data_IF_776051676971
#
_entry.id   IF_776051676971
#
_cell.length_a   1.000
_cell.length_b   1.000
_cell.length_c   1.000
_cell.angle_alpha   90.00
_cell.angle_beta   90.00
_cell.angle_gamma   90.00
#
_symmetry.space_group_name_H-M   'P 1'
#
loop_
_entity.id
_entity.type
_entity.pdbx_description
1 polymer ?
#
# COMPACT_ATOMS: atom_id res chain seq x y z
N UNK A 1 32.81 12.34 -17.65
CA UNK A 1 31.90 11.14 -17.83
C UNK A 1 30.86 11.33 -18.76
N UNK A 2 30.64 10.91 -20.24
CA UNK A 2 30.41 11.20 -21.36
C UNK A 2 28.89 10.90 -20.90
N UNK A 3 27.78 11.12 -20.76
CA UNK A 3 26.35 10.83 -20.48
C UNK A 3 26.29 10.10 -22.03
N UNK A 4 26.19 8.59 -21.97
CA UNK A 4 25.99 8.23 -23.04
C UNK A 4 23.80 8.18 -23.38
N UNK A 5 23.93 9.09 -23.83
CA UNK A 5 22.28 9.11 -24.28
C UNK A 5 21.78 8.12 -24.95
N UNK A 6 21.17 7.28 -24.35
CA UNK A 6 20.33 6.12 -24.62
C UNK A 6 19.94 6.16 -26.13
N UNK A 7 20.42 5.22 -27.04
CA UNK A 7 20.13 5.76 -28.46
C UNK A 7 18.33 5.58 -28.58
N UNK A 8 18.37 6.56 -29.61
CA UNK A 8 16.97 7.31 -29.81
C UNK A 8 16.03 6.01 -30.67
N UNK A 9 15.76 4.66 -30.57
CA UNK A 9 15.22 3.40 -30.74
C UNK A 9 15.30 2.69 -29.97
N UNK A 10 15.80 2.69 -28.66
CA UNK A 10 15.71 1.90 -27.37
C UNK A 10 14.54 2.06 -26.75
N UNK A 11 13.36 0.98 -26.58
CA UNK A 11 12.02 0.71 -25.70
C UNK A 11 12.78 1.36 -24.26
N UNK A 12 11.52 1.94 -23.53
CA UNK A 12 11.94 2.35 -22.39
C UNK A 12 11.69 1.04 -21.54
N UNK A 13 12.64 1.08 -20.28
CA UNK A 13 13.25 0.05 -19.62
C UNK A 13 12.04 -0.06 -18.50
N UNK A 14 11.40 0.89 -18.55
CA UNK A 14 10.27 1.55 -17.54
C UNK A 14 9.31 1.11 -17.45
N UNK A 15 8.36 -0.17 -16.77
CA UNK A 15 7.21 0.02 -17.12
C UNK A 15 5.92 0.51 -16.65
N UNK A 16 4.61 0.77 -17.49
CA UNK A 16 3.89 1.57 -17.08
C UNK A 16 3.36 0.97 -16.31
N UNK A 17 2.72 2.55 -15.26
CA UNK A 17 2.31 1.99 -13.86
C UNK A 17 0.83 2.94 -13.85
N UNK A 18 -0.11 2.66 -13.04
CA UNK A 18 -1.47 3.65 -13.09
C UNK A 18 -1.35 3.51 -11.73
N UNK A 19 -1.72 4.72 -11.17
CA UNK A 19 -1.91 5.57 -9.69
C UNK A 19 -3.36 5.73 -9.47
N UNK A 20 -3.58 5.59 -7.69
CA UNK A 20 -5.07 6.03 -7.52
C UNK A 20 -4.99 6.59 -5.82
N UNK A 21 -5.84 5.79 -4.57
CA UNK A 21 -5.60 6.21 -3.67
C UNK A 21 -4.48 6.68 -2.96
N UNK A 22 -4.08 7.79 -2.41
CA UNK A 22 -3.02 8.14 -1.49
C UNK A 22 -3.57 7.66 -0.49
N UNK A 23 -2.65 6.85 0.32
CA UNK A 23 -2.45 5.81 2.03
C UNK A 23 -1.26 6.21 2.66
N UNK A 24 -1.78 6.12 3.86
CA UNK A 24 -0.74 6.65 4.98
C UNK A 24 -1.19 5.63 6.34
N UNK A 25 -0.28 4.55 6.84
CA UNK A 25 -0.02 3.56 7.43
C UNK A 25 0.97 4.57 8.98
N UNK A 26 -0.20 4.50 10.10
CA UNK A 26 0.62 5.12 11.38
C UNK A 26 0.71 4.11 12.65
N UNK A 27 1.65 3.68 12.69
CA UNK A 27 2.26 2.75 13.96
C UNK A 27 2.25 3.74 14.76
N UNK A 28 1.42 2.98 16.25
CA UNK A 28 1.67 4.05 17.42
C UNK A 28 1.97 3.06 18.53
N UNK A 29 2.53 3.70 19.40
CA UNK A 29 2.43 2.55 20.60
C UNK A 29 1.44 3.67 21.80
N UNK A 30 0.92 2.91 22.57
CA UNK A 30 0.26 3.31 23.74
C UNK A 30 0.83 3.83 25.13
N UNK A 31 1.21 4.86 25.47
CA UNK A 31 2.08 5.08 26.71
C UNK A 31 1.01 4.44 27.75
N UNK A 32 1.09 3.48 27.73
CA UNK A 32 0.23 2.33 28.72
C UNK A 32 0.43 3.03 30.48
N UNK A 33 1.39 3.41 30.53
CA UNK A 33 1.21 4.04 32.05
C UNK A 33 0.36 5.26 32.55
N UNK A 34 0.95 6.26 31.47
CA UNK A 34 0.36 7.75 31.46
C UNK A 34 -1.27 7.21 31.27
N UNK A 35 -1.86 6.47 30.22
CA UNK A 35 -2.76 6.09 29.92
C UNK A 35 -3.68 5.12 31.41
N UNK A 36 -3.05 4.08 32.24
CA UNK A 36 -3.38 3.92 33.37
C UNK A 36 -3.80 4.83 34.79
N UNK A 37 -2.97 5.77 34.30
CA UNK A 37 -3.06 7.08 35.51
C UNK A 37 -3.83 7.59 35.46
N UNK A 38 -5.05 7.79 34.53
CA UNK A 38 -6.31 8.36 34.05
C UNK A 38 -7.56 7.70 34.67
N UNK A 39 -8.40 8.78 35.44
CA UNK A 39 -9.81 8.39 36.03
C UNK A 39 -10.14 7.51 34.81
N UNK A 40 -10.98 6.15 35.27
CA UNK A 40 -12.08 5.10 34.29
C UNK A 40 -12.90 6.63 33.30
N UNK A 41 -13.27 7.89 34.11
CA UNK A 41 -14.01 8.43 33.21
C UNK A 41 -13.38 9.92 32.20
N UNK A 42 -12.35 9.87 32.55
CA UNK A 42 -11.09 10.65 31.55
C UNK A 42 -11.01 9.82 30.33
N UNK A 43 -10.46 8.58 30.62
CA UNK A 43 -10.21 7.22 29.45
C UNK A 43 -11.48 7.24 28.60
N UNK A 44 -12.88 7.48 29.23
CA UNK A 44 -14.47 7.61 28.15
C UNK A 44 -14.45 8.40 27.50
N UNK A 45 -14.25 9.48 28.30
CA UNK A 45 -14.01 10.81 27.77
C UNK A 45 -13.44 10.86 26.51
N UNK A 46 -12.13 10.72 26.85
CA UNK A 46 -11.19 10.67 25.41
C UNK A 46 -11.61 10.02 24.41
N UNK A 47 -12.07 8.47 24.77
CA UNK A 47 -12.48 7.58 23.82
C UNK A 47 -13.88 7.87 22.71
N UNK A 48 -14.25 8.54 23.48
CA UNK A 48 -15.70 8.96 23.04
C UNK A 48 -15.16 10.10 22.30
N UNK A 49 -14.68 11.21 22.55
CA UNK A 49 -14.16 12.16 21.88
C UNK A 49 -13.18 11.33 20.51
N UNK A 50 -12.42 10.72 20.57
CA UNK A 50 -12.03 10.41 19.28
C UNK A 50 -13.09 9.17 18.43
N UNK A 51 -13.76 8.56 18.68
CA UNK A 51 -14.85 7.92 18.46
C UNK A 51 -15.78 8.56 17.35
N UNK A 52 -16.54 9.58 17.76
CA UNK A 52 -16.65 11.11 16.92
C UNK A 52 -16.07 11.85 16.58
N UNK A 53 -15.11 11.88 16.16
CA UNK A 53 -13.66 12.17 14.82
C UNK A 53 -14.22 11.48 13.92
N UNK A 54 -14.69 12.71 12.70
CA UNK A 54 -14.45 12.48 11.25
C UNK A 54 -13.61 11.86 10.79
N UNK A 55 -12.19 12.06 11.80
CA UNK A 55 -11.19 11.45 10.59
C UNK A 55 -11.37 9.85 11.45
N UNK A 56 -11.89 9.01 12.45
CA UNK A 56 -11.56 7.90 12.73
C UNK A 56 -13.18 7.80 12.10
N UNK A 57 -13.94 8.40 12.57
CA UNK A 57 -15.82 8.32 12.16
C UNK A 57 -15.83 7.85 11.13
N UNK A 58 -14.59 8.79 9.80
CA UNK A 58 -15.33 8.34 8.13
C UNK A 58 -15.07 6.88 8.09
N UNK A 59 -14.79 6.25 8.67
CA UNK A 59 -14.24 4.56 8.91
C UNK A 59 -15.51 3.69 8.14
N UNK A 60 -16.69 4.15 8.79
CA UNK A 60 -17.93 3.05 8.34
C UNK A 60 -18.88 3.72 7.58
N UNK A 61 -18.37 5.01 6.13
CA UNK A 61 -18.80 5.25 5.48
C UNK A 61 -18.06 5.64 4.23
N UNK A 62 -17.98 5.05 3.08
CA UNK A 62 -16.79 5.51 2.12
C UNK A 62 -17.15 6.40 1.26
N UNK A 63 -17.34 7.71 1.76
CA UNK A 63 -18.28 9.00 1.04
C UNK A 63 -16.45 9.94 0.37
N UNK A 64 -16.61 9.54 -1.28
CA UNK A 64 -15.62 10.19 -1.66
C UNK A 64 -14.44 9.80 -1.81
N UNK A 65 -14.07 8.83 -1.13
CA UNK A 65 -12.31 8.36 -1.35
C UNK A 65 -12.05 8.68 -0.25
N UNK A 66 -12.69 8.75 0.89
CA UNK A 66 -12.11 9.46 2.13
C UNK A 66 -12.31 7.99 3.28
N UNK A 67 -11.51 7.62 3.75
CA UNK A 67 -11.56 6.38 4.34
C UNK A 67 -10.25 6.29 5.25
N UNK A 68 -10.51 5.90 6.51
CA UNK A 68 -10.01 4.74 7.82
C UNK A 68 -10.27 3.87 8.25
N UNK A 69 -8.97 3.07 8.90
CA UNK A 69 -9.41 2.06 9.58
C UNK A 69 -8.22 1.74 10.77
N UNK A 70 -8.92 1.50 12.01
CA UNK A 70 -7.94 0.98 12.88
C UNK A 70 -7.42 -0.48 13.25
N UNK A 71 -6.29 -0.68 13.60
CA UNK A 71 -6.17 -1.94 14.09
C UNK A 71 -5.32 -2.48 15.53
N UNK A 72 -5.34 -3.01 16.21
CA UNK A 72 -4.55 -3.73 17.32
C UNK A 72 -3.73 -4.69 16.92
N UNK A 73 -2.36 -3.90 17.17
CA UNK A 73 -2.00 -4.71 16.57
C UNK A 73 -1.27 -5.79 17.41
N UNK A 74 -0.91 -7.05 16.95
CA UNK A 74 -0.10 -7.97 17.64
C UNK A 74 1.52 -7.97 17.55
N UNK A 75 1.88 -8.45 19.21
CA UNK A 75 3.31 -8.75 19.33
C UNK A 75 3.77 -6.76 19.74
N UNK A 76 4.84 -7.13 20.09
CA UNK A 76 5.71 -5.49 20.42
C UNK A 76 6.24 -4.19 19.44
N UNK A 77 5.96 -4.35 17.68
CA UNK A 77 6.18 -3.49 16.64
C UNK A 77 4.97 -2.37 17.01
N UNK A 78 4.42 -2.24 17.44
CA UNK A 78 3.01 -1.30 17.86
C UNK A 78 2.26 -1.75 18.63
N UNK A 79 0.97 -0.97 19.06
CA UNK A 79 -0.39 -1.09 20.00
C UNK A 79 -1.05 -0.89 18.58
N UNK A 80 -1.07 0.14 18.23
CA UNK A 80 -2.37 0.66 17.26
C UNK A 80 -2.06 1.00 15.70
N UNK A 81 -2.35 0.49 15.35
CA UNK A 81 -2.39 1.07 13.23
C UNK A 81 -3.76 1.59 13.10
N UNK A 82 -2.94 2.98 12.59
CA UNK A 82 -3.97 4.00 12.08
C UNK A 82 -3.71 4.00 10.28
N UNK A 83 -5.08 3.49 9.05
CA UNK A 83 -4.79 3.41 8.07
C UNK A 83 -5.67 4.05 7.59
N UNK A 84 -5.12 5.37 6.91
CA UNK A 84 -5.79 6.32 6.03
C UNK A 84 -5.59 6.30 4.52
N UNK A 85 -6.71 6.20 3.80
CA UNK A 85 -7.38 5.89 2.04
C UNK A 85 -7.41 7.91 1.78
N UNK A 86 -6.66 8.34 1.10
CA UNK A 86 -7.85 9.88 0.40
C UNK A 86 -7.51 10.21 -0.97
N UNK A 87 -8.01 10.64 -1.31
CA UNK A 87 -7.72 11.38 -2.83
C UNK A 87 -6.34 11.59 -3.70
N UNK A 88 -5.50 12.28 -2.50
CA UNK A 88 -4.47 12.88 -2.05
C UNK A 88 -3.15 13.49 -1.19
N UNK A 89 -2.26 13.82 -1.17
CA UNK A 89 -1.49 13.65 0.51
C UNK A 89 -1.87 15.01 1.04
N UNK A 90 -2.59 16.34 0.61
CA UNK A 90 -3.47 17.25 1.40
C UNK A 90 -4.20 16.72 2.43
N UNK A 91 -5.15 15.95 1.48
CA UNK A 91 -6.05 15.06 2.04
C UNK A 91 -5.17 14.40 3.39
N UNK A 92 -4.59 13.67 3.28
CA UNK A 92 -3.41 12.81 3.97
C UNK A 92 -3.10 13.71 5.18
N UNK A 93 -2.62 14.24 4.98
CA UNK A 93 -1.87 15.51 5.97
C UNK A 93 -2.75 15.86 6.54
N UNK A 94 -4.13 16.34 6.41
CA UNK A 94 -5.26 16.75 7.09
C UNK A 94 -5.61 15.86 8.07
N UNK A 95 -5.58 14.63 7.06
CA UNK A 95 -6.08 12.97 8.44
C UNK A 95 -5.09 13.23 9.71
N UNK A 96 -3.89 13.35 9.20
CA UNK A 96 -2.59 12.87 10.11
C UNK A 96 -2.85 14.50 11.17
N UNK A 97 -3.16 15.55 10.86
CA UNK A 97 -3.40 16.83 11.61
C UNK A 97 -4.67 16.30 12.86
N UNK A 98 -5.79 15.81 12.06
CA UNK A 98 -6.80 15.37 12.72
C UNK A 98 -6.76 14.76 13.95
N UNK A 99 -6.22 13.67 13.33
CA UNK A 99 -5.52 12.41 14.34
C UNK A 99 -4.88 13.38 15.60
N UNK A 100 -3.60 13.71 15.36
CA UNK A 100 -2.88 14.69 16.30
C UNK A 100 -3.36 15.63 17.02
N UNK A 101 -4.47 16.39 16.70
CA UNK A 101 -5.52 17.07 17.70
C UNK A 101 -6.51 16.17 18.68
N UNK A 102 -6.73 15.38 18.68
CA UNK A 102 -7.63 14.90 19.77
C UNK A 102 -6.75 14.21 21.04
N UNK A 103 -7.07 14.43 22.06
CA UNK A 103 -7.12 14.11 23.72
C UNK A 103 -6.21 12.25 23.24
N UNK A 104 -6.78 11.55 22.86
CA UNK A 104 -6.26 10.13 22.53
C UNK A 104 -4.33 10.37 22.08
N UNK A 105 -4.03 11.31 20.95
CA UNK A 105 -2.75 11.33 21.25
C UNK A 105 -1.49 11.70 21.84
N UNK A 106 -2.02 12.18 23.14
CA UNK A 106 -1.32 12.63 24.47
C UNK A 106 -0.59 11.27 24.76
N UNK A 107 -1.80 10.31 24.91
CA UNK A 107 -1.08 9.01 25.30
C UNK A 107 -0.85 7.97 24.04
N UNK A 108 -0.43 8.58 22.66
CA UNK A 108 0.37 7.98 21.47
C UNK A 108 1.68 8.39 21.38
N UNK A 109 2.49 7.35 21.09
CA UNK A 109 3.65 7.42 20.58
C UNK A 109 3.79 6.90 19.23
N UNK A 110 4.56 7.23 18.37
CA UNK A 110 4.53 7.15 17.00
C UNK A 110 5.75 6.32 16.64
N UNK A 111 5.49 5.00 16.19
CA UNK A 111 6.19 3.92 16.50
C UNK A 111 7.08 4.06 14.92
N UNK A 112 6.43 4.06 13.75
CA UNK A 112 6.78 4.35 12.17
C UNK A 112 5.14 4.51 11.52
N UNK A 113 5.69 5.32 10.35
CA UNK A 113 4.64 5.62 9.60
C UNK A 113 4.98 4.73 7.83
N UNK A 114 4.09 4.85 7.17
CA UNK A 114 4.38 4.52 5.36
C UNK A 114 4.64 5.74 4.75
N UNK A 115 4.08 5.53 3.70
CA UNK A 115 3.36 7.08 2.75
C UNK A 115 3.79 6.59 1.34
N UNK A 116 2.28 6.28 0.73
CA UNK A 116 2.54 4.99 -0.38
C UNK A 116 0.91 5.75 -1.39
N UNK A 117 0.98 5.40 -2.53
CA UNK A 117 -0.08 5.54 -3.59
C UNK A 117 -0.71 4.21 -3.80
N UNK A 118 -2.00 2.99 -3.90
CA UNK A 118 -2.20 2.57 -4.72
C UNK A 118 -1.92 2.53 -6.17
N UNK A 119 -0.63 1.15 -6.28
CA UNK A 119 -0.05 1.37 -7.85
C UNK A 119 -0.27 0.29 -8.11
N UNK A 120 -0.89 0.07 -9.78
CA UNK A 120 -0.78 -1.18 -10.56
C UNK A 120 0.45 -1.00 -11.61
N UNK A 121 1.34 -2.02 -11.28
CA UNK A 121 2.31 -2.14 -12.26
C UNK A 121 1.48 -2.71 -13.62
N UNK A 122 1.84 -2.35 -14.74
CA UNK A 122 1.37 -2.50 -15.98
C UNK A 122 2.55 -3.84 -17.06
N UNK A 123 2.92 -4.76 -16.94
CA UNK A 123 4.30 -5.30 -17.38
C UNK A 123 4.05 -6.04 -18.36
N UNK A 124 3.01 -6.70 -18.46
CA UNK A 124 2.13 -7.04 -19.77
C UNK A 124 1.97 -5.89 -20.89
N UNK A 125 1.08 -5.28 -20.54
CA UNK A 125 0.66 -4.21 -21.23
C UNK A 125 1.94 -3.36 -21.57
N UNK A 126 2.44 -3.00 -20.80
CA UNK A 126 3.75 -2.23 -21.03
C UNK A 126 4.51 -2.60 -22.54
N UNK A 127 4.89 -4.02 -22.36
CA UNK A 127 5.58 -4.69 -23.75
C UNK A 127 4.43 -4.68 -24.87
N UNK A 128 3.53 -5.28 -24.24
CA UNK A 128 2.45 -4.83 -25.82
C UNK A 128 2.31 -3.46 -26.29
N UNK A 129 2.19 -2.40 -25.94
CA UNK A 129 1.97 -1.09 -26.06
C UNK A 129 3.53 -0.90 -26.62
N UNK A 130 4.65 -0.77 -26.46
CA UNK A 130 5.55 -0.15 -26.68
C UNK A 130 6.40 -1.60 -28.35
N UNK A 131 6.09 -2.32 -28.28
CA UNK A 131 6.41 -3.23 -29.26
C UNK A 131 5.13 -2.60 -30.15
N UNK A 132 4.33 -2.84 -30.15
CA UNK A 132 2.89 -2.35 -31.08
C UNK A 132 2.98 -0.78 -31.52
N UNK A 133 3.63 0.28 -30.65
CA UNK A 133 3.84 1.25 -31.23
C UNK A 133 5.08 1.43 -32.30
N UNK A 134 5.88 0.84 -31.81
CA UNK A 134 7.33 0.23 -33.06
C UNK A 134 6.67 -0.25 -34.40
N UNK A 135 5.83 -1.31 -34.13
CA UNK A 135 5.25 -1.93 -35.68
C UNK A 135 4.44 -0.52 -36.02
N UNK A 136 3.61 0.27 -36.32
CA UNK A 136 3.41 1.33 -36.34
C UNK A 136 4.02 2.37 -36.89
N UNK A 137 5.58 2.45 -36.74
CA UNK A 137 6.79 2.82 -36.94
C UNK A 137 6.74 4.60 -36.43
N UNK A 138 6.03 4.15 -35.00
CA UNK A 138 6.26 5.44 -34.33
C UNK A 138 7.62 5.54 -33.31
N UNK A 139 7.96 6.58 -33.27
CA UNK A 139 9.33 6.42 -32.83
C UNK A 139 9.30 6.69 -30.80
N UNK A 140 10.09 5.84 -30.56
CA UNK A 140 10.33 5.65 -28.82
C UNK A 140 10.38 6.89 -28.54
N UNK A 141 10.20 7.60 -27.57
CA UNK A 141 10.20 8.85 -26.91
C UNK A 141 9.75 10.16 -28.05
N UNK A 142 9.00 10.22 -29.26
CA UNK A 142 8.65 11.39 -29.67
C UNK A 142 7.07 11.63 -29.09
N UNK A 143 6.41 12.73 -29.09
CA UNK A 143 5.66 13.15 -28.77
C UNK A 143 3.95 12.31 -29.73
N UNK A 144 4.37 12.18 -30.60
CA UNK A 144 3.38 10.97 -30.69
C UNK A 144 3.50 9.38 -30.03
N UNK A 145 4.29 9.05 -29.82
CA UNK A 145 4.76 8.22 -28.65
C UNK A 145 3.78 8.58 -27.04
N UNK A 146 4.57 9.40 -26.44
CA UNK A 146 4.04 10.19 -25.53
C UNK A 146 2.75 10.61 -25.77
N UNK A 147 1.79 10.82 -26.68
CA UNK A 147 0.26 11.13 -26.84
C UNK A 147 -0.74 9.46 -26.47
N UNK A 148 0.37 8.42 -27.35
CA UNK A 148 -0.31 6.89 -27.63
C UNK A 148 -0.22 6.31 -26.41
N UNK A 149 0.70 6.27 -25.63
CA UNK A 149 1.15 5.62 -24.06
C UNK A 149 0.25 6.27 -22.86
N UNK A 150 -0.65 7.90 -23.30
CA UNK A 150 -1.29 8.32 -22.09
C UNK A 150 -2.64 7.99 -22.65
N UNK A 151 -2.84 7.64 -23.82
CA UNK A 151 -4.63 7.35 -24.64
C UNK A 151 -4.43 5.79 -23.68
N UNK A 152 -3.33 4.96 -23.67
CA UNK A 152 -3.38 3.57 -23.49
C UNK A 152 -3.46 3.58 -21.39
N UNK A 153 -2.69 4.50 -20.72
CA UNK A 153 -2.82 4.88 -19.47
C UNK A 153 -4.44 4.96 -19.27
N UNK A 154 -5.27 6.05 -19.83
CA UNK A 154 -6.03 6.46 -19.25
C UNK A 154 -7.55 5.19 -19.24
N UNK A 155 -6.90 4.46 -20.67
CA UNK A 155 -7.94 3.46 -20.35
C UNK A 155 -7.99 2.47 -19.62
N UNK A 156 -6.60 2.07 -19.26
CA UNK A 156 -6.47 1.23 -17.50
C UNK A 156 -6.88 2.07 -16.11
N UNK A 157 -6.80 3.78 -16.36
CA UNK A 157 -7.28 4.16 -15.05
C UNK A 157 -8.80 3.61 -15.28
N UNK A 158 -9.29 3.98 -16.13
CA UNK A 158 -10.90 3.70 -16.12
C UNK A 158 -11.55 2.43 -15.96
N UNK A 159 -10.60 1.41 -16.54
CA UNK A 159 -10.95 0.12 -16.87
C UNK A 159 -10.71 -0.61 -15.30
N UNK A 160 -9.74 -0.11 -14.50
CA UNK A 160 -9.15 -0.59 -13.18
C UNK A 160 -9.61 0.79 -11.96
N UNK A 161 -10.03 1.18 -12.34
CA UNK A 161 -10.58 2.43 -11.83
C UNK A 161 -11.44 1.60 -9.86
N UNK A 162 -12.11 0.93 -9.93
CA UNK A 162 -12.38 -0.15 -8.72
C UNK A 162 -10.94 -0.66 -7.67
N UNK A 163 -10.08 -0.65 -8.32
CA UNK A 163 -8.89 -1.11 -8.21
C UNK A 163 -7.85 -0.92 -7.05
N UNK A 164 -8.18 0.50 -8.25
CA UNK A 164 -6.94 2.29 -8.11
C UNK A 164 -7.55 2.76 -6.69
N UNK A 165 -9.16 2.90 -6.86
CA UNK A 165 -9.84 3.74 -5.49
C UNK A 165 -10.63 2.52 -4.79
N UNK A 166 -9.68 1.44 -4.17
CA UNK A 166 -10.66 0.60 -3.43
C UNK A 166 -10.84 0.77 -1.71
N UNK A 167 -12.12 0.31 -1.54
CA UNK A 167 -12.59 0.24 -0.12
C UNK A 167 -11.45 -0.59 1.17
N UNK A 168 -10.91 0.02 2.00
CA UNK A 168 -10.82 -0.74 2.92
C UNK A 168 -11.26 -1.59 3.27
N UNK A 169 -11.00 -2.96 3.06
CA UNK A 169 -11.86 -4.29 3.23
C UNK A 169 -12.07 -4.29 4.78
N UNK A 170 -13.57 -4.93 5.28
CA UNK A 170 -13.96 -4.92 6.20
C UNK A 170 -13.77 -6.03 7.04
N UNK A 171 -12.49 -7.12 7.03
CA UNK A 171 -11.92 -8.29 7.23
C UNK A 171 -11.74 -8.00 8.64
N UNK A 172 -11.53 -8.90 9.21
CA UNK A 172 -11.33 -9.17 10.96
C UNK A 172 -9.41 -8.77 10.95
N UNK A 173 -8.89 -9.23 10.14
CA UNK A 173 -7.27 -9.29 10.29
C UNK A 173 -6.85 -8.48 8.79
N UNK A 174 -5.86 -7.74 9.46
CA UNK A 174 -4.87 -6.60 8.45
C UNK A 174 -3.13 -7.42 8.78
N UNK A 175 -2.67 -7.51 7.18
CA UNK A 175 -1.57 -7.97 7.58
C UNK A 175 -0.43 -6.71 6.75
N UNK A 176 0.50 -5.60 7.14
CA UNK A 176 0.65 -4.85 6.40
C UNK A 176 2.61 -5.28 6.38
N UNK A 177 2.93 -4.89 5.30
CA UNK A 177 4.25 -5.10 5.21
C UNK A 177 5.21 -4.28 4.17
N UNK A 178 6.11 -3.33 4.24
CA UNK A 178 6.91 -2.85 3.33
C UNK A 178 7.84 -3.70 2.56
N UNK A 179 8.35 -3.54 1.18
CA UNK A 179 8.94 -4.33 0.36
C UNK A 179 9.96 -3.46 -0.54
N UNK A 180 11.15 -3.72 -0.49
CA UNK A 180 12.01 -3.70 -2.01
C UNK A 180 12.04 -4.70 -2.92
N UNK A 181 12.67 -4.57 -4.08
CA UNK A 181 13.31 -5.09 -5.21
C UNK A 181 14.47 -4.86 -4.95
N UNK A 182 15.15 -6.40 -5.22
CA UNK A 182 16.76 -6.43 -4.42
C UNK A 182 17.55 -5.31 -5.72
N UNK A 183 18.51 -4.46 -5.60
CA UNK A 183 19.64 -3.79 -6.34
C UNK A 183 20.62 -3.99 -5.69
N UNK A 184 21.26 -5.44 -6.02
CA UNK A 184 22.45 -6.09 -5.39
C UNK A 184 23.56 -5.93 -6.70
N UNK A 185 24.48 -6.16 -6.87
CA UNK A 185 25.67 -6.53 -7.58
C UNK A 185 25.46 -7.87 -8.71
N UNK A 186 25.29 -8.66 -7.95
CA UNK A 186 24.75 -9.95 -9.29
C UNK A 186 23.51 -10.12 -9.54
N UNK A 187 22.43 -9.45 -8.55
CA UNK A 187 20.89 -9.60 -8.85
C UNK A 187 20.56 -8.46 -9.11
N UNK A 188 20.38 -7.82 -9.55
CA UNK A 188 19.40 -6.54 -9.42
C UNK A 188 18.26 -6.20 -10.42
N UNK A 189 16.73 -6.20 -9.70
CA UNK A 189 15.63 -5.77 -10.67
C UNK A 189 15.61 -5.33 -11.77
N UNK A 190 16.41 -3.58 -11.07
CA UNK A 190 16.22 -2.93 -12.21
C UNK A 190 16.76 -3.07 -13.86
N UNK A 191 17.59 -4.03 -13.46
CA UNK A 191 18.43 -4.08 -14.87
C UNK A 191 18.47 -5.34 -15.55
N UNK A 192 17.10 -6.31 -14.95
CA UNK A 192 16.48 -7.24 -15.62
C UNK A 192 15.63 -6.75 -16.79
N UNK A 193 15.38 -7.80 -18.41
CA UNK A 193 15.30 -7.16 -19.22
C UNK A 193 13.40 -7.11 -18.77
N UNK A 194 12.42 -6.14 -19.76
CA UNK A 194 11.89 -5.96 -19.82
C UNK A 194 10.56 -7.61 -19.75
N UNK A 195 10.47 -8.74 -20.78
CA UNK A 195 10.28 -10.06 -20.82
C UNK A 195 10.84 -10.41 -19.63
N UNK A 196 11.71 -10.26 -19.27
CA UNK A 196 11.60 -12.12 -17.98
C UNK A 196 11.22 -10.60 -16.75
N UNK A 197 11.07 -9.58 -16.58
CA UNK A 197 10.09 -9.36 -15.54
C UNK A 197 8.89 -8.83 -15.69
N UNK A 198 8.29 -9.23 -16.64
CA UNK A 198 6.90 -9.55 -17.32
C UNK A 198 6.12 -11.17 -17.00
N UNK A 199 7.37 -12.16 -17.04
CA UNK A 199 7.22 -13.59 -16.93
C UNK A 199 7.10 -13.75 -15.46
N UNK A 200 8.12 -13.20 -14.95
CA UNK A 200 8.06 -13.79 -13.50
C UNK A 200 6.95 -12.93 -12.51
N UNK A 201 6.28 -11.45 -12.93
CA UNK A 201 5.42 -11.02 -11.96
C UNK A 201 4.25 -11.57 -13.36
N UNK A 202 4.13 -12.31 -13.79
CA UNK A 202 2.91 -13.09 -14.65
C UNK A 202 2.71 -14.12 -13.40
N UNK A 203 3.89 -15.00 -13.26
CA UNK A 203 3.70 -16.21 -12.15
C UNK A 203 3.47 -15.80 -11.15
N UNK A 204 4.27 -14.87 -10.18
CA UNK A 204 3.77 -13.97 -8.91
C UNK A 204 2.26 -14.14 -9.03
N UNK A 205 1.60 -13.19 -10.21
CA UNK A 205 -0.02 -12.88 -10.39
C UNK A 205 -0.66 -14.21 -10.20
N UNK A 206 0.00 -15.19 -10.97
CA UNK A 206 -0.65 -16.50 -10.42
C UNK A 206 -0.92 -17.52 -9.31
N UNK A 207 -0.19 -16.98 -8.88
CA UNK A 207 -0.08 -17.59 -7.36
C UNK A 207 -1.27 -16.30 -6.15
N UNK A 208 -1.16 -15.36 -6.58
CA UNK A 208 -2.14 -14.16 -5.56
C UNK A 208 -2.86 -14.38 -5.98
N UNK A 209 -3.72 -15.11 -7.38
CA UNK A 209 -5.17 -15.00 -7.93
C UNK A 209 -5.63 -16.23 -7.38
N UNK A 210 -4.79 -17.33 -6.66
CA UNK A 210 -5.28 -18.77 -6.03
C UNK A 210 -5.99 -18.17 -4.92
N UNK A 211 -5.65 -17.30 -4.10
CA UNK A 211 -5.92 -16.62 -2.76
C UNK A 211 -7.14 -15.28 -2.98
N UNK A 212 -7.25 -14.86 -4.03
CA UNK A 212 -8.77 -13.91 -3.91
C UNK A 212 -9.70 -14.50 -3.49
N UNK A 213 -10.11 -15.75 -3.20
CA UNK A 213 -11.21 -15.69 -2.38
C UNK A 213 -11.29 -15.94 -0.99
N UNK A 214 -9.85 -15.56 -0.74
CA UNK A 214 -9.68 -15.69 0.92
C UNK A 214 -8.92 -14.44 1.42
N UNK A 215 -7.97 -14.00 0.56
CA UNK A 215 -7.68 -12.57 1.09
C UNK A 215 -7.62 -11.64 -0.13
N UNK A 216 -7.56 -10.46 0.41
CA UNK A 216 -8.02 -9.15 -0.32
C UNK A 216 -6.53 -8.52 -0.82
N UNK A 217 -6.18 -8.53 -1.19
CA UNK A 217 -4.53 -7.80 -1.19
C UNK A 217 -4.69 -6.39 -2.01
N UNK A 218 -3.91 -5.00 -1.50
CA UNK A 218 -4.02 -3.94 -1.78
C UNK A 218 -2.57 -3.50 -1.73
N UNK A 219 -2.14 -3.12 -2.60
CA UNK A 219 -0.34 -3.21 -3.35
C UNK A 219 -0.29 -1.74 -3.56
N UNK A 220 0.09 -0.86 -2.89
CA UNK A 220 0.89 0.48 -3.00
C UNK A 220 2.12 0.69 -3.16
N UNK A 221 2.75 1.80 -4.27
CA UNK A 221 4.15 2.05 -4.87
C UNK A 221 4.30 3.72 -3.81
N UNK A 222 5.79 3.62 -3.09
CA UNK A 222 6.20 4.55 -2.64
C UNK A 222 7.74 5.02 -2.76
N UNK A 223 8.14 4.63 -4.45
CA UNK A 223 9.43 5.33 -4.77
C UNK A 223 9.61 6.84 -4.32
N UNK A 224 10.09 7.18 -3.86
CA UNK A 224 9.99 8.57 -3.81
C UNK A 224 9.49 9.46 -2.90
N UNK A 225 8.89 8.43 -1.95
CA UNK A 225 7.60 8.75 -0.72
C UNK A 225 8.14 8.32 0.71
N UNK A 226 8.81 7.21 0.68
CA UNK A 226 9.12 6.32 1.54
C UNK A 226 10.61 5.91 1.86
N UNK A 227 10.87 5.13 2.39
CA UNK A 227 12.77 4.44 2.92
C UNK A 227 11.99 3.17 2.11
N UNK A 228 10.80 2.78 2.12
CA UNK A 228 11.01 0.99 1.01
C UNK A 228 10.01 1.46 -0.42
N UNK A 229 9.89 0.88 -0.85
CA UNK A 229 9.73 0.96 -2.44
C UNK A 229 7.97 0.60 -2.68
N UNK A 230 7.57 -0.25 -2.00
CA UNK A 230 6.12 -0.84 -2.45
C UNK A 230 5.54 -1.44 -0.74
N UNK A 231 4.42 -0.79 -0.55
CA UNK A 231 4.04 -1.66 0.77
C UNK A 231 2.30 -2.35 0.37
N UNK A 232 2.44 -3.62 0.97
CA UNK A 232 1.31 -5.02 0.97
C UNK A 232 0.40 -4.80 1.72
N UNK A 233 -0.85 -4.70 1.40
CA UNK A 233 -1.58 -4.79 2.40
C UNK A 233 -2.71 -5.61 2.58
N UNK A 234 -2.81 -6.68 3.18
CA UNK A 234 -3.14 -8.06 3.19
C UNK A 234 -4.47 -7.91 3.85
N UNK A 235 -5.73 -8.41 3.70
CA UNK A 235 -7.16 -8.26 4.81
C UNK A 235 -7.48 -10.08 4.70
N UNK A 236 -7.92 -10.51 5.59
CA UNK A 236 -8.76 -11.83 5.65
C UNK A 236 -9.54 -11.95 7.22
N UNK A 237 -10.17 -13.01 6.67
CA UNK A 237 -10.96 -13.62 8.46
C UNK A 237 -10.43 -14.58 9.00
N UNK A 238 -9.75 -14.69 8.64
CA UNK A 238 -8.51 -16.01 8.85
C UNK A 238 -7.02 -15.52 8.81
N UNK A 239 -6.25 -15.67 9.68
CA UNK A 239 -5.11 -14.72 9.86
C UNK A 239 -3.82 -15.90 8.91
N UNK A 240 -3.51 -17.35 9.44
CA UNK A 240 -3.36 -18.00 8.39
C UNK A 240 -2.96 -18.34 7.69
N UNK A 241 -4.14 -17.70 6.59
CA UNK A 241 -4.08 -17.62 5.16
C UNK A 241 -3.26 -16.91 5.00
N UNK A 242 -2.66 -15.57 5.56
CA UNK A 242 -1.30 -14.74 5.35
C UNK A 242 -0.54 -15.39 5.33
N UNK A 243 -0.10 -16.29 6.04
CA UNK A 243 1.31 -17.44 6.11
C UNK A 243 1.16 -18.36 5.06
N UNK A 244 -0.20 -18.48 4.63
CA UNK A 244 -0.07 -19.61 3.80
C UNK A 244 0.32 -19.40 2.16
N UNK A 245 -0.42 -17.94 2.25
CA UNK A 245 -0.31 -17.34 0.65
C UNK A 245 1.69 -16.96 0.65
N UNK A 246 2.28 -16.01 1.81
CA UNK A 246 3.50 -15.58 1.89
C UNK A 246 4.31 -17.09 1.58
N UNK A 247 4.40 -18.00 1.99
CA UNK A 247 5.04 -18.86 2.36
C UNK A 247 5.10 -19.28 0.85
N UNK A 248 3.86 -19.77 -0.02
CA UNK A 248 3.98 -20.17 -1.44
C UNK A 248 4.96 -19.06 -2.38
N UNK A 249 4.64 -17.80 -1.91
CA UNK A 249 5.06 -16.76 -2.77
C UNK A 249 6.57 -16.96 -2.38
N UNK A 250 6.97 -17.46 -1.66
CA UNK A 250 8.32 -17.38 -1.34
C UNK A 250 9.17 -18.52 -2.35
N UNK A 251 8.56 -19.13 -3.11
CA UNK A 251 8.71 -20.52 -3.84
C UNK A 251 8.95 -19.50 -5.78
N UNK A 252 8.36 -18.77 -5.86
CA UNK A 252 8.44 -18.45 -7.26
C UNK A 252 9.76 -16.83 -7.27
N UNK A 253 10.37 -17.43 -8.83
CA UNK A 253 11.74 -16.69 -8.49
C UNK A 253 11.94 -15.35 -8.43
N UNK A 254 10.37 -14.25 -8.64
CA UNK A 254 10.75 -12.98 -8.45
C UNK A 254 10.32 -12.30 -6.87
N UNK A 255 9.87 -13.18 -5.97
CA UNK A 255 9.93 -13.42 -4.18
C UNK A 255 11.29 -14.16 -4.02
N UNK A 256 11.81 -15.34 -4.36
CA UNK A 256 13.02 -15.94 -4.05
C UNK A 256 14.45 -14.95 -4.56
N UNK A 257 14.11 -14.29 -5.40
CA UNK A 257 15.70 -13.98 -5.79
C UNK A 257 15.31 -12.36 -5.67
N UNK A 258 14.31 -11.88 -5.46
CA UNK A 258 14.32 -10.11 -5.94
C UNK A 258 13.63 -9.19 -4.76
N UNK A 259 12.35 -10.31 -4.14
CA UNK A 259 12.35 -9.34 -2.86
C UNK A 259 12.81 -9.53 -1.83
N UNK A 260 12.90 -8.09 -1.40
CA UNK A 260 13.16 -7.78 0.30
C UNK A 260 12.48 -7.32 1.29
N UNK A 261 11.95 -8.50 2.34
CA UNK A 261 10.48 -7.71 3.12
C UNK A 261 10.81 -7.35 4.19
N UNK A 262 10.38 -6.06 4.72
CA UNK A 262 10.45 -5.29 5.78
C UNK A 262 9.67 -5.60 6.74
N UNK A 263 9.44 -4.91 8.23
CA UNK A 263 8.29 -5.41 9.24
C UNK A 263 7.36 -5.47 8.82
N UNK A 264 6.65 -7.18 9.36
CA UNK A 264 5.41 -7.76 9.19
C UNK A 264 4.86 -6.91 10.19
N UNK A 265 3.45 -6.03 10.15
CA UNK A 265 2.74 -5.82 11.18
C UNK A 265 1.29 -6.68 11.04
N UNK A 266 0.96 -7.25 11.99
CA UNK A 266 -0.59 -7.82 11.71
C UNK A 266 -1.36 -7.31 13.12
N UNK A 267 -2.47 -7.18 12.59
CA UNK A 267 -3.14 -6.87 13.75
C UNK A 267 -4.92 -7.15 13.19
N UNK A 268 -5.99 -6.89 14.14
CA UNK A 268 -7.40 -7.07 14.41
C UNK A 268 -7.91 -5.83 14.12
N UNK A 269 -9.30 -5.87 13.42
CA UNK A 269 -10.00 -4.66 13.31
C UNK A 269 -10.23 -4.30 14.26
N UNK A 270 -10.34 -3.20 14.88
CA UNK A 270 -11.41 -2.33 15.74
C UNK A 270 -12.48 -1.50 15.07
N UNK A 271 -13.24 -2.17 15.67
CA UNK A 271 -14.38 -1.14 15.24
C UNK A 271 -14.54 0.32 16.27
N UNK A 272 -14.93 1.25 15.72
CA UNK A 272 -15.02 2.65 16.85
C UNK A 272 -15.47 2.38 17.86
N UNK A 273 -16.83 1.64 18.01
CA UNK A 273 -17.27 1.31 19.19
C UNK A 273 -16.74 0.64 19.90
N UNK A 274 -15.58 -0.26 19.66
CA UNK A 274 -14.58 -0.92 20.24
C UNK A 274 -13.52 -0.64 20.83
N UNK A 275 -13.04 0.57 20.08
CA UNK A 275 -11.88 1.53 20.61
C UNK A 275 -11.79 1.19 22.60
N UNK A 276 -12.76 1.57 22.96
CA UNK A 276 -12.87 1.23 24.37
C UNK A 276 -12.75 0.04 24.72
N UNK A 277 -13.21 -0.68 24.73
CA UNK A 277 -12.68 -2.06 25.03
C UNK A 277 -11.01 -2.53 24.60
N UNK A 278 -10.68 -2.27 23.45
CA UNK A 278 -9.13 -2.38 22.97
C UNK A 278 -8.44 -1.31 23.78
N UNK A 279 -8.36 -1.00 24.37
CA UNK A 279 -7.89 0.13 25.58
C UNK A 279 -7.91 0.08 27.04
N UNK A 280 -8.82 -0.61 27.28
CA UNK A 280 -9.86 -1.05 28.83
C UNK A 280 -8.39 -1.69 29.31
N UNK A 281 -7.62 -1.81 30.28
CA UNK A 281 -6.70 -1.85 30.95
C UNK A 281 -7.04 -1.42 32.53
#
# INVERSE_FOLDING_TARGET
MMSETLPATALPAVPLTVEGASVLHQMMRVRWSAWRALSAGDRSAILEEAARSVTLGGMEQPAGGRQSAVYSLLGHKGDLLFVHFRRNFEELHSAQLALAKLRLSDYLEPATSYLSVVELGLYESSSDTYNGLVEKGIKPHSEEWAREVEAVLERHRKAMAPRLWPEIPGAKYICFYPMDRRRGEAKNWYQETMPDRQRMMKEHGLIGRRYAGEVRQIITGSIGFDDWEWGVDLFAEDPLVFKRLIYEMRFDEVSAVYALFGTFYVGLRVPLAGLAETLKV
#
